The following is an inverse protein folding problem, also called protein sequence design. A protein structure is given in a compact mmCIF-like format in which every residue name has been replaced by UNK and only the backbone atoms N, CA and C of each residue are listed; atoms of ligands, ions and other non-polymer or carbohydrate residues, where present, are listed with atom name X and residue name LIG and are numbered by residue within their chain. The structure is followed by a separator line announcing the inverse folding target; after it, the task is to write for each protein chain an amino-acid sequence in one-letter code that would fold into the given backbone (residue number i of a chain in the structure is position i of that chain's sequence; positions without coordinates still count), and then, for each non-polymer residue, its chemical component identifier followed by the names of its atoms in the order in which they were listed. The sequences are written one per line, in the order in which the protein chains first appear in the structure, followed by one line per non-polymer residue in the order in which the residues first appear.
data_IF_770776958605
#
_entry.id   IF_770776958605
#
_cell.length_a   1.000
_cell.length_b   1.000
_cell.length_c   1.000
_cell.angle_alpha   90.00
_cell.angle_beta   90.00
_cell.angle_gamma   90.00
#
_symmetry.space_group_name_H-M   'P 1'
#
loop_
_entity.id
_entity.type
_entity.pdbx_description
1 polymer ?
#
# COMPACT_ATOMS: atom_id res chain seq x y z
N UNK A 1 -46.84 60.15 27.13
CA UNK A 1 -45.98 59.65 26.18
C UNK A 1 -44.70 60.14 27.76
N UNK A 2 -44.30 58.57 27.60
CA UNK A 2 -42.81 58.06 28.23
C UNK A 2 -43.18 56.76 27.84
N UNK A 3 -41.60 55.97 27.49
CA UNK A 3 -41.52 54.68 28.14
C UNK A 3 -40.15 54.49 28.72
N UNK A 4 -40.17 53.56 28.96
CA UNK A 4 -38.58 52.83 29.80
C UNK A 4 -38.21 51.80 28.85
N UNK A 5 -36.66 51.95 28.94
CA UNK A 5 -36.47 51.04 27.90
C UNK A 5 -36.20 49.37 29.03
N UNK A 6 -35.24 48.46 28.40
CA UNK A 6 -34.56 47.44 28.58
C UNK A 6 -35.31 46.13 29.36
N UNK A 7 -35.70 44.86 28.43
CA UNK A 7 -35.43 43.87 28.68
C UNK A 7 -34.45 43.10 28.06
N UNK A 8 -33.44 43.03 27.74
CA UNK A 8 -32.74 42.25 26.94
C UNK A 8 -32.58 40.55 27.40
N UNK A 9 -33.65 39.87 27.47
CA UNK A 9 -33.48 38.55 27.72
C UNK A 9 -32.56 37.48 26.91
N UNK A 10 -31.35 37.32 27.04
CA UNK A 10 -30.56 36.33 26.42
C UNK A 10 -31.21 35.39 25.87
N UNK A 11 -30.88 35.15 24.23
CA UNK A 11 -30.84 34.12 23.95
C UNK A 11 -29.43 32.82 23.85
N UNK A 12 -29.98 31.96 25.14
CA UNK A 12 -28.72 31.21 24.90
C UNK A 12 -29.01 30.09 23.59
N UNK A 13 -28.77 30.60 22.67
CA UNK A 13 -28.68 29.69 21.35
C UNK A 13 -27.83 28.26 22.05
N UNK A 14 -28.32 27.34 22.39
CA UNK A 14 -27.62 26.36 22.30
C UNK A 14 -27.53 25.37 21.31
N UNK A 15 -26.33 26.32 20.20
CA UNK A 15 -25.29 25.13 19.58
C UNK A 15 -25.43 23.74 19.44
N UNK A 16 -26.09 23.28 19.25
CA UNK A 16 -26.81 21.65 19.40
C UNK A 16 -26.13 21.86 17.79
N UNK A 17 -24.74 22.00 17.81
CA UNK A 17 -24.07 21.54 16.05
C UNK A 17 -24.44 19.77 16.00
N UNK A 18 -25.09 20.10 14.62
CA UNK A 18 -25.51 18.82 14.10
C UNK A 18 -23.85 18.60 13.29
N UNK A 19 -23.29 18.13 13.94
CA UNK A 19 -21.47 17.62 13.41
C UNK A 19 -21.98 16.82 12.85
N UNK A 20 -21.26 16.81 11.41
CA UNK A 20 -21.26 15.84 10.54
C UNK A 20 -21.74 14.11 10.70
N UNK A 21 -22.36 13.34 10.45
CA UNK A 21 -22.30 12.32 10.03
C UNK A 21 -21.46 11.58 9.12
N UNK A 22 -20.28 11.28 10.02
CA UNK A 22 -19.07 10.46 9.05
C UNK A 22 -19.73 10.01 7.73
N UNK A 23 -19.08 10.74 6.66
CA UNK A 23 -20.00 10.75 5.58
C UNK A 23 -19.16 9.09 5.21
N UNK A 24 -19.10 7.93 5.68
CA UNK A 24 -18.64 6.80 5.85
C UNK A 24 -19.86 5.41 5.65
N UNK A 25 -18.86 4.94 4.18
CA UNK A 25 -20.14 4.44 3.69
C UNK A 25 -19.24 2.73 3.49
N UNK A 26 -19.90 1.28 3.95
CA UNK A 26 -19.35 0.40 3.90
C UNK A 26 -20.75 -0.18 2.65
N UNK A 27 -19.77 -1.37 1.87
CA UNK A 27 -20.28 -2.06 0.80
C UNK A 27 -21.27 -3.40 1.67
N UNK A 28 -20.82 -3.41 2.69
CA UNK A 28 -21.86 -4.45 3.62
C UNK A 28 -21.34 -4.49 4.93
N UNK A 29 -22.52 -3.98 5.67
CA UNK A 29 -22.54 -3.84 6.68
C UNK A 29 -22.53 -5.58 7.78
N UNK A 30 -21.62 -6.02 8.51
CA UNK A 30 -21.85 -7.24 8.91
C UNK A 30 -22.55 -7.14 10.01
N UNK A 31 -22.84 -6.29 11.31
CA UNK A 31 -24.07 -6.10 11.93
C UNK A 31 -25.57 -6.31 11.83
N UNK A 32 -25.56 -5.79 10.02
CA UNK A 32 -26.96 -6.10 9.07
C UNK A 32 -26.95 -7.41 8.36
N UNK A 33 -26.12 -7.67 8.10
CA UNK A 33 -26.06 -9.04 6.84
C UNK A 33 -25.03 -9.81 7.26
N UNK A 34 -25.00 -10.91 6.70
CA UNK A 34 -23.20 -11.89 6.53
C UNK A 34 -22.83 -10.84 4.93
N UNK A 35 -21.73 -10.92 5.69
CA UNK A 35 -20.71 -10.28 4.06
C UNK A 35 -19.44 -11.28 3.54
N UNK A 36 -18.60 -10.94 2.82
CA UNK A 36 -17.34 -11.93 2.71
C UNK A 36 -16.37 -11.55 3.58
N UNK A 37 -14.97 -12.32 3.93
CA UNK A 37 -14.36 -12.06 4.50
C UNK A 37 -13.21 -11.26 4.03
N UNK A 38 -12.98 -10.78 5.25
CA UNK A 38 -11.71 -9.45 5.08
C UNK A 38 -10.20 -9.78 4.33
N UNK A 39 -9.58 -9.39 3.50
CA UNK A 39 -8.19 -9.66 4.08
C UNK A 39 -7.64 -9.56 4.76
N UNK A 40 -6.89 -10.15 5.37
CA UNK A 40 -6.23 -10.09 6.52
C UNK A 40 -4.59 -9.60 6.00
N UNK A 41 -4.22 -8.75 6.93
CA UNK A 41 -1.95 -8.18 6.48
C UNK A 41 -2.00 -9.55 7.17
N UNK A 42 -2.06 -9.69 8.31
CA UNK A 42 -1.35 -11.30 9.21
C UNK A 42 0.04 -10.92 9.27
N UNK A 43 0.54 -9.53 9.27
CA UNK A 43 2.50 -9.72 9.11
C UNK A 43 2.25 -8.28 9.15
N UNK A 44 3.35 -7.81 9.27
CA UNK A 44 4.63 -6.29 9.41
C UNK A 44 4.59 -6.21 7.99
N UNK A 45 4.92 -5.14 7.23
CA UNK A 45 4.97 -4.38 5.93
C UNK A 45 5.77 -2.60 6.67
N UNK A 46 6.80 -2.24 5.89
CA UNK A 46 7.71 -0.92 5.67
C UNK A 46 7.62 -0.52 4.22
N UNK A 47 6.26 0.63 3.83
CA UNK A 47 5.92 0.97 2.88
C UNK A 47 6.87 2.31 2.49
N UNK A 48 8.28 2.50 2.46
CA UNK A 48 8.81 3.58 0.94
C UNK A 48 7.99 4.19 0.11
N UNK A 49 7.35 4.83 0.15
CA UNK A 49 6.55 5.36 -1.28
C UNK A 49 7.73 6.08 -2.07
N UNK A 50 8.94 6.51 -1.47
CA UNK A 50 10.00 7.40 -2.39
C UNK A 50 10.37 5.95 -3.30
N UNK A 51 10.47 5.17 -3.52
CA UNK A 51 10.57 4.06 -4.32
C UNK A 51 9.35 4.14 -5.18
N UNK A 52 8.18 4.70 -5.13
CA UNK A 52 7.30 4.61 -6.43
C UNK A 52 5.83 3.56 -5.59
N UNK A 53 5.29 3.80 -6.36
CA UNK A 53 3.72 2.71 -5.94
C UNK A 53 3.84 1.08 -5.56
N UNK A 54 3.56 1.10 -4.58
CA UNK A 54 3.20 -0.87 -4.38
C UNK A 54 1.51 -0.85 -4.70
N UNK A 55 1.24 -2.20 -4.99
CA UNK A 55 0.12 -2.97 -5.68
C UNK A 55 -0.82 -2.97 -4.21
N UNK A 56 -0.60 -3.05 -2.59
CA UNK A 56 -1.09 -3.06 -1.37
C UNK A 56 -1.66 -2.17 -1.12
N UNK A 57 -1.85 -0.62 -2.08
CA UNK A 57 -2.79 0.30 -2.02
C UNK A 57 -3.73 0.71 -3.05
N UNK A 58 -4.92 1.18 -3.38
CA UNK A 58 -5.78 1.35 -4.41
C UNK A 58 -5.79 2.62 -3.78
N UNK A 59 -5.80 3.72 -5.20
CA UNK A 59 -5.98 5.09 -5.77
C UNK A 59 -7.84 5.22 -5.57
N UNK A 60 -8.28 6.28 -5.06
CA UNK A 60 -9.58 6.55 -4.97
C UNK A 60 -9.63 8.31 -4.69
N UNK A 61 -11.01 8.82 -5.39
CA UNK A 61 -11.22 10.16 -5.26
C UNK A 61 -9.87 11.29 -5.86
N UNK A 62 -8.93 10.19 -6.46
CA UNK A 62 -8.32 11.37 -7.56
C UNK A 62 -7.24 10.44 -7.80
N UNK A 63 -5.90 10.81 -8.56
CA UNK A 63 -4.70 10.22 -9.17
C UNK A 63 -3.73 10.63 -8.23
N UNK A 64 -3.33 10.20 -7.29
CA UNK A 64 -2.08 10.52 -5.86
C UNK A 64 -0.89 10.21 -7.57
N UNK A 65 0.28 11.08 -7.14
CA UNK A 65 1.54 11.48 -7.97
C UNK A 65 2.69 10.49 -7.54
N UNK A 66 3.96 10.09 -7.84
CA UNK A 66 5.10 9.63 -6.58
C UNK A 66 6.21 9.87 -7.00
N UNK A 67 7.12 10.44 -5.92
CA UNK A 67 8.53 11.06 -6.50
C UNK A 67 9.64 11.08 -5.12
N UNK A 68 10.83 11.92 -5.11
CA UNK A 68 11.38 12.06 -3.81
C UNK A 68 10.87 11.92 -2.38
N UNK A 69 9.76 12.91 -2.45
CA UNK A 69 8.89 13.49 -0.88
C UNK A 69 7.68 12.09 -0.56
N UNK A 70 8.04 10.95 -1.68
CA UNK A 70 6.89 10.05 -1.31
C UNK A 70 5.51 9.99 -2.71
N UNK A 71 4.29 9.64 -1.81
CA UNK A 71 3.43 9.80 -2.66
C UNK A 71 2.59 11.21 -2.05
N UNK A 72 2.28 11.88 -3.25
CA UNK A 72 1.80 13.14 -2.95
C UNK A 72 -0.04 13.48 -3.50
N UNK A 73 -0.20 13.91 -2.51
CA UNK A 73 -1.87 13.98 -2.93
C UNK A 73 -2.66 15.45 -3.16
N UNK A 74 -3.36 15.70 -4.21
CA UNK A 74 -3.59 16.98 -4.65
C UNK A 74 -5.10 17.43 -4.62
N UNK A 75 -5.18 18.41 -4.50
CA UNK A 75 -6.57 19.46 -4.68
C UNK A 75 -6.52 20.46 -5.69
N UNK A 76 -7.06 20.13 -6.28
CA UNK A 76 -6.94 21.67 -7.43
C UNK A 76 -8.55 22.01 -7.43
N UNK A 77 -9.50 21.70 -7.35
CA UNK A 77 -10.83 22.01 -7.87
C UNK A 77 -11.81 21.13 -6.77
N UNK A 78 -13.17 21.90 -6.62
CA UNK A 78 -14.06 21.39 -6.04
C UNK A 78 -13.88 19.51 -6.96
N UNK A 79 -14.89 18.91 -5.60
CA UNK A 79 -15.00 17.76 -6.12
C UNK A 79 -13.58 16.40 -5.81
N UNK A 80 -11.92 17.29 -6.10
CA UNK A 80 -10.81 16.37 -6.07
C UNK A 80 -10.63 15.41 -3.93
N UNK A 81 -10.95 14.42 -3.85
CA UNK A 81 -10.59 13.87 -2.63
C UNK A 81 -9.42 12.88 -2.87
N UNK A 82 -8.07 13.04 -3.04
CA UNK A 82 -7.63 11.77 -3.32
C UNK A 82 -6.60 10.88 -2.53
N UNK A 83 -6.99 10.02 -2.14
CA UNK A 83 -6.83 8.95 -0.85
C UNK A 83 -6.55 7.62 -1.80
N UNK A 84 -4.89 6.95 -0.88
CA UNK A 84 -4.80 5.62 -1.21
C UNK A 84 -5.49 4.90 0.42
N UNK A 85 -6.20 3.57 -0.11
CA UNK A 85 -6.98 2.03 0.74
C UNK A 85 -6.06 1.35 0.58
N UNK A 86 -5.89 0.48 1.62
CA UNK A 86 -4.94 -0.47 1.71
C UNK A 86 -5.81 -1.54 1.12
N UNK A 87 -5.72 -2.88 0.37
CA UNK A 87 -6.24 -3.55 -0.15
C UNK A 87 -6.10 -5.06 1.34
N UNK A 88 -5.95 -4.64 2.35
CA UNK A 88 -5.88 -5.46 3.38
C UNK A 88 -6.48 -5.02 4.49
N UNK A 89 -6.95 -5.56 5.40
CA UNK A 89 -7.14 -4.93 6.55
C UNK A 89 -6.46 -5.44 8.18
N UNK A 90 -6.22 -4.58 9.12
CA UNK A 90 -5.73 -5.55 10.57
C UNK A 90 -6.79 -5.86 11.28
N UNK A 91 -6.47 -6.46 12.35
CA UNK A 91 -7.05 -6.86 13.45
C UNK A 91 -6.06 -6.47 14.69
N UNK A 92 -6.40 -5.59 14.91
CA UNK A 92 -5.37 -4.73 16.40
C UNK A 92 -3.97 -4.62 15.84
N UNK A 93 -2.97 -3.62 15.99
CA UNK A 93 -1.94 -3.44 15.42
C UNK A 93 -1.77 -2.02 15.97
N UNK A 94 -0.43 -1.86 14.87
CA UNK A 94 0.38 -0.25 14.53
C UNK A 94 0.14 -0.02 13.49
N UNK A 95 0.05 1.32 13.00
CA UNK A 95 0.28 1.78 12.10
C UNK A 95 1.21 3.24 12.60
N UNK A 96 2.55 3.03 11.85
CA UNK A 96 3.23 4.30 11.68
C UNK A 96 3.07 4.64 10.28
N UNK A 97 2.76 6.38 10.30
CA UNK A 97 2.74 7.38 8.99
C UNK A 97 3.55 8.22 9.23
N UNK A 98 4.67 8.65 8.01
CA UNK A 98 5.56 9.53 7.98
C UNK A 98 5.17 10.58 6.82
N UNK A 99 4.29 11.81 7.34
CA UNK A 99 3.57 12.48 6.35
C UNK A 99 3.69 13.80 6.50
N UNK A 100 3.47 14.93 6.18
CA UNK A 100 4.06 16.36 5.80
C UNK A 100 2.00 16.93 5.12
N UNK A 101 1.07 17.47 6.14
CA UNK A 101 0.10 18.14 5.64
C UNK A 101 -0.44 18.98 4.89
N UNK A 102 -1.47 19.32 4.04
CA UNK A 102 -1.78 20.08 3.19
C UNK A 102 -2.54 21.28 4.09
N UNK A 103 -1.38 22.64 3.53
CA UNK A 103 -1.83 23.91 3.99
C UNK A 103 -3.19 24.20 3.10
N UNK A 104 -3.81 25.44 3.98
CA UNK A 104 -5.22 25.76 3.20
C UNK A 104 -6.26 26.12 3.72
N UNK A 105 -7.23 26.98 3.52
CA UNK A 105 -8.79 27.07 4.22
C UNK A 105 -9.76 26.16 3.67
N UNK A 106 -10.26 25.20 4.61
CA UNK A 106 -11.27 24.11 4.47
C UNK A 106 -10.53 23.00 3.90
N UNK A 107 -9.30 22.75 4.08
CA UNK A 107 -8.63 21.76 3.21
C UNK A 107 -8.23 20.82 4.85
N UNK A 108 -8.33 19.37 4.30
CA UNK A 108 -8.21 18.11 5.55
C UNK A 108 -7.22 17.84 4.85
N UNK A 109 -6.18 17.04 5.47
CA UNK A 109 -5.26 15.88 5.59
C UNK A 109 -5.96 14.63 6.77
N UNK A 110 -6.56 13.48 6.15
CA UNK A 110 -6.41 12.48 7.25
C UNK A 110 -5.90 11.47 7.07
N UNK A 111 -5.61 10.37 8.07
CA UNK A 111 -5.38 9.26 8.20
C UNK A 111 -6.28 8.26 9.14
N UNK A 112 -7.43 7.06 8.61
CA UNK A 112 -7.80 7.14 9.13
C UNK A 112 -8.24 5.08 8.76
N UNK A 113 -8.21 4.46 10.28
CA UNK A 113 -8.81 3.00 10.39
C UNK A 113 -9.95 2.71 10.47
N UNK A 114 -10.55 2.04 9.56
CA UNK A 114 -12.08 2.16 9.17
C UNK A 114 -12.23 0.66 8.80
N UNK A 115 -13.67 0.20 9.64
CA UNK A 115 -13.87 -1.36 9.27
C UNK A 115 -15.40 -0.84 8.62
N UNK A 116 -15.48 -2.37 7.70
CA UNK A 116 -17.14 -3.00 7.43
C UNK A 116 -18.39 -2.63 8.46
N UNK A 117 -18.19 -2.66 9.64
CA UNK A 117 -19.12 -2.09 10.86
C UNK A 117 -19.58 -0.34 10.96
N UNK A 118 -18.10 0.05 10.46
CA UNK A 118 -18.15 1.37 11.01
C UNK A 118 -17.28 2.19 12.43
N UNK A 119 -16.95 0.81 13.01
CA UNK A 119 -15.97 1.12 13.58
C UNK A 119 -14.84 2.08 13.10
N UNK A 120 -13.94 2.98 13.68
CA UNK A 120 -13.38 3.97 13.23
C UNK A 120 -12.36 4.35 14.12
N UNK A 121 -10.95 4.90 13.66
CA UNK A 121 -9.88 5.52 14.50
C UNK A 121 -9.43 6.73 13.51
N UNK A 122 -9.41 7.70 13.82
CA UNK A 122 -9.39 8.83 12.98
C UNK A 122 -7.82 10.04 13.92
N UNK A 123 -7.04 10.47 12.48
CA UNK A 123 -6.07 11.21 12.79
C UNK A 123 -6.33 12.59 12.01
N UNK A 124 -6.85 13.69 11.89
CA UNK A 124 -7.47 14.87 11.36
C UNK A 124 -6.72 16.26 11.42
N UNK A 125 -5.95 16.66 10.31
CA UNK A 125 -4.98 17.65 10.14
C UNK A 125 -5.62 18.73 9.79
N UNK A 126 -6.05 20.02 10.30
CA UNK A 126 -7.14 20.85 9.04
C UNK A 126 -5.81 22.27 8.40
N UNK A 127 -5.68 22.19 7.37
CA UNK A 127 -4.91 23.38 6.85
C UNK A 127 -4.48 24.50 7.07
N UNK A 128 -5.83 25.41 8.35
CA UNK A 128 -5.84 25.86 8.89
C UNK A 128 -4.98 26.20 10.57
N UNK A 129 -4.60 25.14 10.66
CA UNK A 129 -3.60 24.95 11.98
C UNK A 129 -2.45 24.00 11.38
N UNK A 130 -1.11 24.54 11.40
CA UNK A 130 0.00 24.00 11.31
C UNK A 130 0.43 23.38 13.28
N UNK A 131 -0.03 23.37 14.20
CA UNK A 131 0.25 23.14 15.53
C UNK A 131 -0.68 22.11 15.85
N UNK A 132 -1.33 21.31 15.52
CA UNK A 132 -2.51 20.92 16.39
C UNK A 132 -3.13 19.46 14.88
N UNK A 133 -3.51 18.22 15.54
CA UNK A 133 -4.09 17.22 15.16
C UNK A 133 -5.08 17.17 15.68
N UNK A 134 -6.72 16.74 15.14
CA UNK A 134 -7.59 16.35 16.05
C UNK A 134 -8.08 14.98 15.64
N UNK A 135 -8.28 14.34 16.99
CA UNK A 135 -8.11 12.87 17.28
C UNK A 135 -9.39 12.07 17.76
N UNK A 136 -10.15 11.35 16.97
CA UNK A 136 -11.47 11.16 17.31
C UNK A 136 -11.51 9.40 16.78
N UNK A 137 -12.59 9.05 17.29
CA UNK A 137 -13.01 7.70 17.10
C UNK A 137 -14.72 7.44 16.81
N UNK A 138 -15.01 6.30 16.04
CA UNK A 138 -16.59 5.75 16.11
C UNK A 138 -16.81 4.27 16.43
N UNK A 139 -17.38 3.83 16.85
CA UNK A 139 -17.97 2.78 17.31
C UNK A 139 -19.78 2.52 16.27
N UNK A 140 -19.14 1.59 15.62
CA UNK A 140 -20.48 0.99 14.34
C UNK A 140 -21.35 2.06 13.93
N UNK A 141 -20.50 3.13 13.03
CA UNK A 141 -21.15 4.61 12.88
C UNK A 141 -21.51 5.54 13.76
N UNK A 142 -21.51 5.40 14.76
CA UNK A 142 -22.01 6.27 16.50
C UNK A 142 -20.87 6.50 17.09
N UNK A 143 -20.90 8.31 17.45
CA UNK A 143 -19.65 8.78 18.12
C UNK A 143 -20.33 8.48 19.47
N UNK A 144 -19.16 8.55 19.92
CA UNK A 144 -19.52 8.46 21.39
C UNK A 144 -19.77 9.94 21.99
N UNK A 145 -20.17 10.17 23.66
CA UNK A 145 -20.65 11.60 23.78
C UNK A 145 -19.04 13.28 23.69
N UNK A 146 -17.83 12.55 24.38
CA UNK A 146 -17.07 13.23 23.73
C UNK A 146 -15.59 12.44 23.03
N UNK A 147 -15.75 12.31 21.72
CA UNK A 147 -14.69 11.85 21.06
C UNK A 147 -13.45 11.99 20.74
N UNK A 148 -14.04 13.77 20.63
CA UNK A 148 -12.74 14.51 19.67
C UNK A 148 -11.67 15.33 20.40
N UNK A 149 -10.74 14.89 20.54
CA UNK A 149 -9.39 15.62 21.41
C UNK A 149 -8.32 16.32 20.13
N UNK A 150 -8.05 17.43 20.94
CA UNK A 150 -7.29 18.65 20.16
C UNK A 150 -6.55 17.95 20.94
N UNK A 151 -4.77 17.94 19.96
CA UNK A 151 -3.45 16.93 20.27
C UNK A 151 -2.40 17.85 19.61
N UNK A 152 -1.10 18.30 19.99
CA UNK A 152 -0.06 19.16 19.74
C UNK A 152 0.44 18.55 18.39
N UNK A 153 0.51 19.42 17.20
CA UNK A 153 1.06 18.49 15.95
C UNK A 153 1.63 19.53 15.24
N UNK A 154 2.92 20.37 16.20
CA UNK A 154 3.74 21.41 15.70
C UNK A 154 4.70 21.11 14.38
N UNK A 155 4.53 21.92 13.19
CA UNK A 155 5.14 21.68 11.68
C UNK A 155 4.23 21.14 11.13
N UNK A 156 3.05 20.37 11.21
CA UNK A 156 2.93 19.44 10.39
C UNK A 156 2.77 20.11 9.05
N UNK A 157 2.30 20.79 8.57
CA UNK A 157 2.69 21.39 6.61
C UNK A 157 4.12 21.73 6.63
N UNK A 158 4.98 22.06 7.36
CA UNK A 158 6.55 22.08 6.89
C UNK A 158 7.47 21.15 6.97
N UNK A 159 7.06 19.99 7.58
CA UNK A 159 7.95 18.79 8.13
C UNK A 159 7.40 17.72 7.93
N UNK A 160 8.35 16.79 7.35
CA UNK A 160 7.65 15.25 7.51
C UNK A 160 7.56 14.77 8.89
N UNK A 161 6.60 14.40 9.56
CA UNK A 161 6.44 13.98 10.71
C UNK A 161 6.12 12.74 10.86
N UNK A 162 6.25 11.79 11.75
CA UNK A 162 5.53 10.50 12.00
C UNK A 162 4.44 10.36 12.95
N UNK A 163 3.31 10.03 12.33
CA UNK A 163 2.09 10.09 13.19
C UNK A 163 1.98 8.24 13.30
N UNK A 164 1.34 8.32 14.68
CA UNK A 164 1.33 6.31 15.02
C UNK A 164 -0.45 6.45 15.57
N UNK A 165 -0.65 5.42 15.06
CA UNK A 165 -1.99 4.75 15.93
C UNK A 165 -1.47 3.05 16.83
N UNK A 166 -1.14 3.00 17.77
CA UNK A 166 -1.33 1.88 18.44
C UNK A 166 -3.06 1.00 19.12
N UNK A 167 -3.33 -0.29 18.50
CA UNK A 167 -4.80 -0.06 18.78
C UNK A 167 -4.90 -1.70 19.27
N UNK A 168 -5.52 -1.90 20.60
CA UNK A 168 -5.67 -3.07 20.97
C UNK A 168 -6.70 -3.55 21.31
N UNK A 169 -7.48 -4.91 22.00
CA UNK A 169 -8.65 -4.68 22.80
C UNK A 169 -8.46 -4.00 23.88
N UNK A 170 -7.66 -3.38 24.45
CA UNK A 170 -7.99 -2.71 25.82
C UNK A 170 -7.68 -0.94 25.56
N UNK A 171 -6.84 -0.64 24.81
CA UNK A 171 -6.49 0.89 24.64
C UNK A 171 -6.36 1.37 22.93
N UNK A 172 -6.44 2.04 23.10
CA UNK A 172 -5.64 2.93 21.36
C UNK A 172 -4.71 3.78 21.56
N UNK A 173 -3.63 4.23 21.78
CA UNK A 173 -2.69 5.32 21.71
C UNK A 173 -2.50 5.97 19.68
N UNK A 174 -2.71 7.14 20.34
CA UNK A 174 -1.83 8.48 19.30
C UNK A 174 -0.56 8.71 19.77
N UNK A 175 0.48 8.39 18.79
CA UNK A 175 1.77 10.00 18.95
C UNK A 175 1.84 10.48 17.97
N UNK A 176 2.74 11.49 18.32
CA UNK A 176 3.15 12.31 17.16
C UNK A 176 4.71 12.55 17.93
N UNK A 177 5.80 12.64 16.48
CA UNK A 177 7.00 12.26 16.98
C UNK A 177 7.44 11.54 17.63
N UNK A 178 6.59 9.96 17.65
CA UNK A 178 7.29 9.08 18.78
C UNK A 178 7.08 9.55 20.05
N UNK A 179 5.96 10.59 20.63
CA UNK A 179 5.30 11.42 21.80
C UNK A 179 3.72 10.78 21.95
N UNK A 180 3.68 9.98 22.67
CA UNK A 180 2.02 9.92 23.17
C UNK A 180 1.26 11.10 23.18
N UNK A 181 0.34 11.61 22.57
CA UNK A 181 -0.45 12.61 22.69
C UNK A 181 -1.71 12.28 23.36
N UNK A 182 -2.43 10.73 22.81
CA UNK A 182 -3.81 10.88 23.59
C UNK A 182 -3.84 9.10 23.90
N UNK A 183 -4.12 8.64 25.06
CA UNK A 183 -4.16 7.35 24.80
C UNK A 183 -6.00 7.05 25.62
N UNK A 184 -6.83 6.46 25.08
CA UNK A 184 -8.13 6.02 25.21
C UNK A 184 -8.27 4.55 25.12
N UNK A 185 -8.27 3.92 26.72
CA UNK A 185 -8.99 3.18 27.54
C UNK A 185 -10.25 2.74 26.92
N UNK A 186 -10.60 1.37 26.82
CA UNK A 186 -11.36 0.63 25.49
C UNK A 186 -12.75 0.75 27.02
N UNK A 187 -12.25 0.97 28.39
CA UNK A 187 -13.06 1.10 29.71
C UNK A 187 -14.30 2.62 29.59
N UNK A 188 -14.14 3.66 28.92
CA UNK A 188 -14.16 4.78 28.78
C UNK A 188 -15.39 4.93 28.13
N UNK A 189 -15.55 4.54 26.71
CA UNK A 189 -16.97 4.19 26.37
C UNK A 189 -16.88 2.86 25.77
N UNK A 190 -17.24 1.78 26.61
CA UNK A 190 -16.73 0.72 26.02
C UNK A 190 -18.39 0.09 24.60
N UNK A 191 -19.20 0.36 24.55
CA UNK A 191 -20.11 0.82 23.51
C UNK A 191 -19.72 1.30 22.17
N UNK A 192 -18.75 2.13 21.92
CA UNK A 192 -18.69 2.94 21.14
C UNK A 192 -16.41 2.70 21.15
N UNK A 193 -16.44 1.90 21.39
CA UNK A 193 -14.94 1.68 21.26
C UNK A 193 -14.40 0.68 20.08
N UNK A 194 -13.65 0.91 19.07
CA UNK A 194 -12.93 0.34 17.78
C UNK A 194 -12.62 -1.10 18.39
N UNK A 195 -13.57 -2.04 17.46
CA UNK A 195 -12.94 -3.53 17.83
C UNK A 195 -12.93 -4.50 16.81
N UNK A 196 -13.43 -4.04 15.79
CA UNK A 196 -13.38 -5.17 14.36
C UNK A 196 -12.23 -4.32 13.23
N UNK A 197 -11.90 -5.32 12.32
CA UNK A 197 -10.91 -5.59 11.18
C UNK A 197 -11.03 -4.04 10.61
N UNK A 198 -9.19 -3.70 10.11
CA UNK A 198 -10.20 -1.92 10.13
C UNK A 198 -8.99 -1.93 8.89
N UNK A 199 -9.72 -1.61 7.70
CA UNK A 199 -8.52 -0.64 6.68
C UNK A 199 -8.07 0.58 6.94
N UNK A 200 -6.83 0.56 6.58
CA UNK A 200 -6.15 2.17 6.86
C UNK A 200 -6.14 2.44 5.33
N UNK A 201 -6.71 3.73 5.31
CA UNK A 201 -6.96 4.65 4.36
C UNK A 201 -6.34 6.61 4.96
N UNK A 202 -5.76 6.91 3.56
CA UNK A 202 -5.04 8.10 3.90
C UNK A 202 -5.24 8.96 2.93
N UNK A 203 -5.52 9.79 2.84
CA UNK A 203 -5.16 11.21 1.69
C UNK A 203 -5.57 13.11 2.10
N UNK A 204 -6.11 13.48 1.29
CA UNK A 204 -6.64 14.84 1.46
C UNK A 204 -7.59 15.21 0.75
N UNK A 205 -8.81 15.96 1.78
CA UNK A 205 -10.08 16.27 1.11
C UNK A 205 -10.53 17.99 1.30
N UNK A 206 -11.75 18.50 1.05
CA UNK A 206 -12.14 19.50 0.56
C UNK A 206 -13.18 19.63 1.88
N UNK A 207 -12.53 20.01 3.13
CA UNK A 207 -13.62 19.81 4.12
C UNK A 207 -14.94 21.21 3.79
N UNK A 208 -14.16 22.45 3.39
CA UNK A 208 -14.27 23.77 3.04
C UNK A 208 -15.43 23.74 1.83
N UNK A 209 -15.45 22.95 1.11
CA UNK A 209 -15.95 22.72 -0.21
C UNK A 209 -17.23 22.98 0.18
N UNK A 210 -18.34 24.37 -0.65
CA UNK A 210 -19.49 25.04 -0.54
C UNK A 210 -20.59 23.55 -1.25
N UNK A 211 -20.44 22.79 -1.77
CA UNK A 211 -21.28 21.47 -1.12
C UNK A 211 -21.23 20.50 -0.37
N UNK A 212 -20.91 21.00 1.04
CA UNK A 212 -20.40 20.18 2.53
C UNK A 212 -21.77 20.52 3.14
N UNK A 213 -22.10 20.20 4.26
CA UNK A 213 -22.87 21.16 5.47
C UNK A 213 -21.74 22.58 5.93
N UNK A 214 -22.63 23.48 6.34
CA UNK A 214 -22.45 24.14 7.13
C UNK A 214 -21.29 24.23 8.12
N UNK A 215 -21.86 22.73 9.12
CA UNK A 215 -20.68 22.52 10.36
C UNK A 215 -19.75 21.84 9.51
N UNK A 216 -19.67 21.20 8.14
CA UNK A 216 -18.00 20.57 8.24
C UNK A 216 -17.38 21.59 7.19
N UNK A 217 -18.55 22.72 6.89
CA UNK A 217 -17.40 23.84 6.14
C UNK A 217 -16.75 24.97 7.74
N UNK A 218 -17.43 25.13 8.51
CA UNK A 218 -16.95 25.85 9.86
C UNK A 218 -15.98 24.94 10.15
N UNK A 219 -16.24 23.77 10.63
CA UNK A 219 -15.21 22.63 11.36
C UNK A 219 -13.39 22.84 10.67
N UNK A 220 -13.88 22.73 8.96
CA UNK A 220 -12.58 22.54 8.45
C UNK A 220 -11.86 24.41 8.08
N UNK A 221 -12.43 25.36 9.25
CA UNK A 221 -11.84 26.90 9.33
C UNK A 221 -12.34 27.84 8.15
N UNK A 222 -13.32 26.67 7.39
CA UNK A 222 -14.05 28.22 6.28
C UNK A 222 -14.51 27.51 5.21
N UNK A 223 -14.67 28.31 4.40
CA UNK A 223 -15.24 27.80 2.79
C UNK A 223 -13.65 27.63 1.70
N UNK A 224 -13.16 26.76 1.09
CA UNK A 224 -11.95 26.94 0.08
C UNK A 224 -12.18 26.93 -0.96
N UNK A 225 -11.13 28.22 -0.90
CA UNK A 225 -10.99 29.09 -2.27
C UNK A 225 -9.67 28.54 -3.51
N UNK A 226 -10.45 27.22 -3.89
CA UNK A 226 -9.83 26.78 -5.28
C UNK A 226 -8.62 27.89 -6.25
N UNK A 227 -8.61 28.83 -5.72
CA UNK A 227 -7.73 29.59 -6.91
C UNK A 227 -6.45 30.00 -5.94
N UNK A 228 -6.43 29.62 -4.66
CA UNK A 228 -5.01 29.50 -4.10
C UNK A 228 -3.98 28.07 -3.72
N UNK A 229 -4.98 27.02 -4.92
CA UNK A 229 -3.97 25.95 -5.33
C UNK A 229 -2.95 26.14 -5.99
N UNK A 230 -2.58 24.40 -6.24
CA UNK A 230 -2.69 23.55 -6.09
C UNK A 230 -2.78 23.34 -4.30
N UNK A 231 -3.64 22.30 -3.45
CA UNK A 231 -3.15 22.03 -2.05
C UNK A 231 -2.58 20.92 -2.03
N UNK A 232 -1.39 20.49 -1.34
CA UNK A 232 -1.23 18.98 -1.64
C UNK A 232 -0.63 18.84 -0.18
N UNK A 233 -0.81 17.82 -0.05
CA UNK A 233 0.14 16.80 1.58
C UNK A 233 0.88 15.61 1.13
N UNK A 234 1.82 15.41 1.62
CA UNK A 234 2.65 14.26 1.06
C UNK A 234 2.71 13.08 2.13
N UNK A 235 3.12 11.70 1.73
CA UNK A 235 3.26 10.55 2.63
C UNK A 235 4.57 9.76 2.18
N UNK A 236 5.96 9.80 3.10
CA UNK A 236 7.12 9.49 2.31
C UNK A 236 6.97 8.09 3.24
N UNK A 237 6.45 7.43 4.31
CA UNK A 237 6.47 6.18 4.23
C UNK A 237 5.26 5.55 5.11
N UNK A 238 4.95 4.10 5.07
CA UNK A 238 4.01 3.96 5.56
C UNK A 238 4.45 2.41 6.34
N UNK A 239 4.44 2.42 7.75
CA UNK A 239 4.55 0.94 8.37
C UNK A 239 3.29 0.76 8.76
N UNK A 240 3.16 -1.10 8.80
CA UNK A 240 1.88 -1.31 9.21
C UNK A 240 1.95 -2.69 9.78
N UNK A 241 1.72 -2.70 10.96
CA UNK A 241 1.79 -3.88 12.15
C UNK A 241 0.52 -4.97 12.38
N UNK A 242 -0.31 -5.80 11.55
CA UNK A 242 -1.10 -6.66 12.30
C UNK A 242 -0.67 -7.51 13.11
N UNK A 243 -1.36 -6.69 14.57
CA UNK A 243 -1.34 -8.14 15.66
C UNK A 243 -1.59 -9.64 16.06
N UNK A 244 -2.47 -9.56 14.82
CA UNK A 244 -3.32 -10.86 14.53
C UNK A 244 -2.35 -12.04 13.28
N UNK A 245 -2.79 -12.78 13.10
CA UNK A 245 -2.13 -13.91 12.49
C UNK A 245 -3.40 -14.22 11.32
N UNK A 246 -3.19 -14.49 9.76
CA UNK A 246 -4.29 -15.49 8.91
C UNK A 246 -4.03 -14.96 7.50
N UNK A 247 -5.32 -14.96 6.66
CA UNK A 247 -5.03 -14.90 5.83
C UNK A 247 -6.34 -13.78 5.21
N UNK A 248 -7.31 -13.87 6.38
CA UNK A 248 -8.79 -13.35 6.19
C UNK A 248 -9.31 -13.26 7.81
N UNK A 249 -10.04 -12.18 7.83
CA UNK A 249 -10.95 -12.01 9.06
C UNK A 249 -12.37 -12.13 8.88
N UNK A 250 -13.81 -12.93 9.56
CA UNK A 250 -14.56 -13.45 9.19
C UNK A 250 -15.71 -12.63 10.40
N UNK A 251 -16.43 -12.02 10.57
CA UNK A 251 -17.33 -12.16 11.53
C UNK A 251 -18.14 -13.12 11.94
N UNK A 252 -17.84 -13.52 12.73
CA UNK A 252 -18.57 -14.96 13.47
C UNK A 252 -19.99 -14.78 13.76
N UNK A 253 -20.58 -13.58 14.33
CA UNK A 253 -22.20 -13.19 14.58
C UNK A 253 -22.47 -12.17 13.93
N UNK A 254 -23.78 -11.59 13.88
CA UNK A 254 -23.72 -9.90 13.88
C UNK A 254 -23.61 -8.89 14.98
N UNK A 255 -23.00 -9.54 16.30
CA UNK A 255 -22.90 -8.47 17.05
C UNK A 255 -21.74 -7.41 17.08
N UNK A 256 -20.85 -7.39 16.03
CA UNK A 256 -19.31 -6.21 15.89
C UNK A 256 -18.89 -6.50 17.12
N UNK A 257 -18.82 -7.48 17.62
CA UNK A 257 -17.97 -6.99 18.84
C UNK A 257 -16.45 -8.00 18.22
N UNK A 258 -15.16 -7.45 19.38
CA UNK A 258 -13.99 -8.47 18.75
C UNK A 258 -13.57 -10.20 18.69
N UNK A 259 -14.54 -10.14 20.34
CA UNK A 259 -14.64 -11.56 20.43
C UNK A 259 -15.69 -13.04 19.10
N UNK A 260 -16.23 -12.07 18.17
CA UNK A 260 -16.83 -12.56 17.32
C UNK A 260 -16.00 -12.56 16.66
N UNK A 261 -15.08 -12.04 15.86
CA UNK A 261 -13.82 -11.71 14.64
C UNK A 261 -13.53 -13.35 14.89
N UNK A 262 -13.22 -14.27 13.59
CA UNK A 262 -12.22 -15.38 13.29
C UNK A 262 -10.90 -14.86 12.58
N UNK A 263 -10.03 -15.39 12.70
CA UNK A 263 -9.27 -15.16 11.96
C UNK A 263 -8.66 -16.59 10.90
N UNK A 264 -8.69 -16.90 9.78
CA UNK A 264 -8.67 -17.95 9.20
C UNK A 264 -7.25 -18.20 9.06
N UNK A 265 -6.89 -19.42 9.16
CA UNK A 265 -5.36 -20.00 9.26
C UNK A 265 -4.55 -19.27 10.01
N UNK A 266 -5.09 -18.66 11.17
CA UNK A 266 -3.87 -18.34 12.12
C UNK A 266 -4.99 -17.77 13.62
N UNK A 267 -4.73 -16.77 14.67
CA UNK A 267 -5.11 -16.24 15.75
C UNK A 267 -4.80 -14.73 15.90
N UNK A 268 -5.77 -14.26 16.49
CA UNK A 268 -5.99 -13.02 17.03
C UNK A 268 -5.18 -12.67 17.95
N UNK A 269 -4.17 -11.30 17.77
CA UNK A 269 -3.47 -10.89 18.75
C UNK A 269 -1.63 -12.24 18.66
N UNK A 270 -1.70 -12.77 18.32
CA UNK A 270 -0.54 -13.74 17.88
C UNK A 270 1.02 -13.24 17.58
N UNK A 271 0.77 -11.85 16.50
CA UNK A 271 1.65 -10.80 16.15
C UNK A 271 1.82 -9.52 17.30
N UNK A 272 1.23 -9.79 17.82
CA UNK A 272 1.54 -8.00 19.25
C UNK A 272 2.96 -8.15 20.05
N UNK A 273 3.69 -9.39 20.07
CA UNK A 273 4.62 -9.68 20.33
C UNK A 273 5.67 -9.27 19.29
N UNK A 274 5.75 -8.62 18.33
CA UNK A 274 6.36 -8.72 17.28
C UNK A 274 6.26 -7.13 17.12
N UNK A 275 5.35 -6.49 17.54
CA UNK A 275 4.88 -4.94 17.34
C UNK A 275 6.58 -4.13 17.24
N UNK A 276 7.40 -4.27 18.07
CA UNK A 276 8.95 -3.83 18.60
C UNK A 276 9.67 -3.96 17.69
N UNK A 277 9.40 -4.78 16.60
CA UNK A 277 10.77 -5.60 15.65
C UNK A 277 10.21 -5.19 13.95
N UNK A 278 10.00 -4.31 13.76
CA UNK A 278 10.41 -3.68 12.23
C UNK A 278 11.37 -2.55 12.78
N UNK A 279 12.45 -3.24 12.62
CA UNK A 279 13.85 -2.29 12.80
C UNK A 279 14.31 -3.03 11.69
N UNK A 280 14.70 -2.38 10.46
CA UNK A 280 15.54 -2.58 9.08
C UNK A 280 15.80 -4.36 9.08
N UNK A 281 15.33 -4.90 8.42
CA UNK A 281 16.01 -6.42 7.87
C UNK A 281 17.30 -6.28 7.14
N UNK A 282 18.31 -5.49 7.41
CA UNK A 282 19.74 -5.44 6.53
C UNK A 282 20.64 -6.94 6.15
N UNK A 283 20.84 -7.22 5.54
CA UNK A 283 21.45 -8.48 5.44
C UNK A 283 22.09 -8.65 5.62
N UNK A 284 22.35 -9.96 7.02
CA UNK A 284 23.37 -9.85 8.29
C UNK A 284 24.24 -11.21 7.17
N UNK A 285 25.81 -10.90 7.09
CA UNK A 285 26.28 -11.53 6.23
C UNK A 285 27.48 -12.69 7.29
N UNK A 286 27.21 -14.23 6.78
CA UNK A 286 27.82 -14.77 8.02
C UNK A 286 29.32 -15.17 8.32
N UNK A 287 29.21 -15.03 9.65
CA UNK A 287 30.45 -14.82 10.78
C UNK A 287 30.28 -14.66 11.75
N UNK A 288 30.52 -15.39 13.31
CA UNK A 288 30.98 -16.82 13.67
C UNK A 288 31.41 -17.20 14.65
N UNK A 289 31.11 -17.97 15.38
CA UNK A 289 31.47 -18.58 17.18
C UNK A 289 31.43 -17.14 17.90
N UNK A 290 31.38 -17.66 19.00
CA UNK A 290 31.46 -18.90 20.06
C UNK A 290 30.64 -19.01 21.20
N UNK A 291 30.22 -20.34 21.43
CA UNK A 291 30.36 -21.01 22.86
C UNK A 291 29.33 -20.51 24.05
N UNK A 292 27.79 -21.32 23.93
CA UNK A 292 27.91 -22.29 24.98
C UNK A 292 26.56 -23.31 24.66
N UNK A 293 26.61 -24.86 25.07
CA UNK A 293 25.93 -25.89 24.53
C UNK A 293 24.69 -26.06 25.12
N UNK A 294 23.96 -27.17 24.53
CA UNK A 294 23.10 -27.34 25.09
C UNK A 294 21.77 -27.98 23.47
N UNK A 295 21.63 -29.30 23.83
CA UNK A 295 20.63 -29.69 22.44
C UNK A 295 19.27 -29.72 22.59
N UNK A 296 18.34 -30.15 21.63
CA UNK A 296 19.06 -29.77 20.13
C UNK A 296 17.90 -29.48 19.10
N UNK A 297 18.22 -29.09 17.84
CA UNK A 297 17.41 -29.34 16.99
C UNK A 297 16.51 -30.74 16.60
N UNK A 298 14.97 -30.60 16.05
CA UNK A 298 14.45 -31.10 15.38
C UNK A 298 13.89 -30.27 14.23
N UNK A 299 13.03 -30.74 13.36
CA UNK A 299 12.70 -29.85 11.54
C UNK A 299 11.42 -29.42 12.30
N UNK A 300 11.29 -28.26 12.23
CA UNK A 300 9.59 -27.79 11.81
C UNK A 300 9.07 -26.29 11.32
N UNK A 301 8.80 -26.42 10.38
CA UNK A 301 7.88 -25.75 9.09
C UNK A 301 9.20 -23.99 9.14
N UNK A 302 9.39 -24.14 7.82
CA UNK A 302 9.50 -22.60 7.84
C UNK A 302 8.61 -21.62 7.86
N UNK A 303 8.45 -20.16 8.39
CA UNK A 303 7.16 -19.86 8.67
C UNK A 303 6.50 -19.61 7.56
N UNK A 304 4.93 -19.93 7.87
CA UNK A 304 4.44 -19.81 6.74
C UNK A 304 4.15 -18.51 6.23
N UNK A 305 3.92 -18.09 4.73
CA UNK A 305 3.99 -16.81 4.17
C UNK A 305 1.98 -16.86 3.99
N UNK A 306 1.57 -15.92 4.48
CA UNK A 306 -0.13 -16.13 4.95
C UNK A 306 -0.74 -15.59 3.81
N UNK A 307 -0.98 -16.42 3.16
CA UNK A 307 -1.57 -16.11 1.82
C UNK A 307 -2.94 -15.47 2.00
N UNK A 308 -2.86 -13.88 1.68
CA UNK A 308 -4.05 -12.93 1.83
C UNK A 308 -4.98 -13.27 1.08
N UNK A 309 -6.18 -13.12 1.22
CA UNK A 309 -7.08 -13.37 -0.10
C UNK A 309 -7.25 -12.65 -0.84
N UNK A 310 -7.01 -10.82 -0.63
CA UNK A 310 -6.96 -10.21 -1.70
C UNK A 310 -5.65 -10.55 -2.45
N UNK A 311 -4.45 -11.35 -2.52
CA UNK A 311 -3.84 -11.55 -2.88
C UNK A 311 -3.87 -13.05 -3.75
N UNK A 312 -3.65 -12.94 -5.24
CA UNK A 312 -4.36 -14.24 -5.87
C UNK A 312 -3.59 -15.63 -5.60
N UNK A 313 -3.93 -16.83 -4.92
CA UNK A 313 -3.63 -18.14 -5.14
C UNK A 313 -2.23 -18.09 -5.96
N UNK A 314 -0.78 -18.57 -5.33
CA UNK A 314 0.34 -18.10 -6.09
C UNK A 314 1.03 -16.69 -6.23
N UNK A 315 0.49 -15.28 -5.14
CA UNK A 315 1.28 -14.95 -5.08
C UNK A 315 1.40 -14.31 -3.43
N UNK A 316 2.04 -13.73 -2.78
CA UNK A 316 2.12 -13.13 -1.08
C UNK A 316 2.68 -11.67 -1.51
N UNK A 317 2.42 -10.92 0.01
CA UNK A 317 2.66 -10.00 0.22
C UNK A 317 4.69 -9.98 0.64
N UNK A 318 5.11 -8.70 0.34
CA UNK A 318 6.56 -8.44 0.71
C UNK A 318 6.36 -7.68 2.28
N UNK A 319 7.71 -7.81 2.81
CA UNK A 319 8.12 -6.69 4.24
C UNK A 319 7.87 -5.57 3.57
N UNK A 320 7.94 -5.24 2.38
CA UNK A 320 7.97 -3.77 1.52
C UNK A 320 6.48 -3.25 1.25
N UNK A 321 5.73 -4.24 1.75
CA UNK A 321 4.20 -3.96 1.21
C UNK A 321 4.06 -4.49 -0.23
N UNK A 322 4.72 -4.85 -1.29
CA UNK A 322 4.59 -5.26 -2.45
C UNK A 322 4.19 -6.37 -2.56
N UNK A 323 2.83 -6.81 -3.38
CA UNK A 323 2.38 -8.13 -3.40
C UNK A 323 2.89 -8.58 -5.33
N UNK A 324 3.81 -9.81 -4.71
CA UNK A 324 4.38 -10.40 -6.06
C UNK A 324 4.03 -11.73 -6.04
N UNK A 325 4.21 -12.60 -7.24
CA UNK A 325 4.24 -14.30 -7.27
C UNK A 325 4.88 -14.56 -6.54
N UNK A 326 4.62 -15.93 -6.00
CA UNK A 326 5.22 -16.76 -5.19
C UNK A 326 6.32 -17.36 -5.70
N UNK A 327 7.73 -17.32 -5.77
CA UNK A 327 8.43 -17.21 -6.84
C UNK A 327 8.69 -18.99 -6.62
N UNK A 328 8.78 -19.34 -7.64
CA UNK A 328 8.93 -21.37 -7.54
C UNK A 328 10.30 -21.02 -7.74
N UNK A 329 10.67 -21.96 -6.41
CA UNK A 329 11.86 -22.39 -6.12
C UNK A 329 12.16 -23.74 -7.21
N UNK A 330 12.43 -23.63 -7.88
CA UNK A 330 13.05 -24.70 -8.90
C UNK A 330 13.52 -26.10 -7.78
N UNK A 331 12.47 -26.77 -7.33
CA UNK A 331 12.76 -28.20 -6.53
C UNK A 331 14.04 -28.65 -7.56
N UNK A 332 14.59 -29.17 -6.88
CA UNK A 332 16.17 -30.20 -7.26
C UNK A 332 15.28 -30.84 -7.88
N UNK A 333 16.09 -31.22 -9.63
CA UNK A 333 15.80 -31.60 -10.06
C UNK A 333 15.71 -33.22 -9.61
N UNK A 334 14.66 -33.98 -9.68
CA UNK A 334 14.19 -35.34 -9.47
C UNK A 334 14.37 -35.82 -10.71
N UNK A 335 14.99 -36.67 -10.92
CA UNK A 335 15.83 -37.26 -12.72
C UNK A 335 14.84 -38.59 -12.51
N UNK A 336 13.76 -38.33 -13.40
CA UNK A 336 12.79 -39.48 -13.22
C UNK A 336 13.53 -40.44 -13.92
N UNK A 337 14.22 -41.53 -13.21
CA UNK A 337 14.26 -42.37 -14.09
C UNK A 337 13.10 -43.46 -14.88
N UNK A 338 12.49 -43.25 -15.45
CA UNK A 338 11.71 -43.87 -16.36
C UNK A 338 12.34 -45.66 -16.68
N UNK A 339 11.60 -46.57 -16.26
CA UNK A 339 12.51 -47.84 -16.66
C UNK A 339 12.48 -48.13 -18.18
N UNK A 340 13.38 -48.37 -18.87
CA UNK A 340 13.27 -49.14 -20.10
C UNK A 340 12.76 -50.32 -20.51
N UNK A 341 12.01 -49.82 -21.85
CA UNK A 341 11.50 -50.28 -23.20
C UNK A 341 11.46 -52.01 -22.63
N UNK A 342 9.77 -53.01 -23.24
CA UNK A 342 9.97 -53.79 -24.42
C UNK A 342 8.73 -53.26 -25.28
N UNK A 343 9.17 -54.01 -26.45
CA UNK A 343 8.46 -53.06 -27.78
C UNK A 343 7.36 -54.38 -28.26
N UNK A 344 6.58 -53.38 -29.41
CA UNK A 344 6.46 -54.16 -30.55
C UNK A 344 5.39 -53.30 -31.68
N UNK A 345 5.08 -53.19 -32.83
CA UNK A 345 4.87 -51.77 -33.78
C UNK A 345 3.63 -51.93 -34.44
N UNK A 346 3.31 -50.92 -35.13
CA UNK A 346 2.36 -50.54 -36.11
C UNK A 346 1.00 -50.02 -35.43
N UNK A 347 0.45 -49.15 -35.80
CA UNK A 347 0.25 -48.60 -37.35
C UNK A 347 -0.33 -47.01 -37.71
N UNK A 348 0.59 -46.01 -38.80
CA UNK A 348 0.58 -44.79 -39.01
C UNK A 348 -0.48 -43.83 -38.20
N UNK A 349 0.15 -42.01 -38.88
CA UNK A 349 -0.14 -41.01 -38.06
C UNK A 349 -1.90 -40.85 -38.45
N UNK A 350 -2.35 -40.40 -37.35
CA UNK A 350 -3.41 -39.14 -37.74
C UNK A 350 -3.15 -37.89 -37.47
N UNK A 351 -3.31 -36.87 -38.25
CA UNK A 351 -3.29 -35.78 -38.53
C UNK A 351 -4.02 -34.84 -36.84
N UNK A 352 -2.96 -34.42 -36.14
CA UNK A 352 -3.08 -33.67 -34.93
C UNK A 352 -3.76 -31.97 -35.58
N UNK A 353 -5.25 -31.94 -35.37
CA UNK A 353 -5.97 -30.85 -35.25
C UNK A 353 -5.13 -29.47 -35.06
N UNK A 354 -5.45 -28.17 -35.80
CA UNK A 354 -4.33 -27.25 -34.87
C UNK A 354 -4.97 -26.53 -33.99
N UNK A 355 -5.23 -26.45 -33.05
CA UNK A 355 -6.02 -25.77 -31.93
C UNK A 355 -5.53 -24.86 -31.65
N UNK A 356 -6.21 -23.55 -32.06
CA UNK A 356 -6.03 -22.34 -31.56
C UNK A 356 -6.28 -21.99 -29.92
N UNK A 357 -5.64 -21.80 -29.00
CA UNK A 357 -5.67 -22.09 -27.45
C UNK A 357 -5.93 -20.07 -27.08
N UNK A 358 -6.72 -19.43 -26.30
CA UNK A 358 -6.23 -18.32 -25.81
C UNK A 358 -5.93 -18.15 -24.41
N UNK A 359 -4.92 -17.48 -24.61
CA UNK A 359 -4.28 -17.40 -23.33
C UNK A 359 -4.53 -16.17 -22.78
N UNK A 360 -4.43 -15.77 -21.00
CA UNK A 360 -4.56 -14.57 -20.75
C UNK A 360 -2.84 -14.21 -20.42
N UNK A 361 -1.89 -13.67 -20.58
CA UNK A 361 -0.84 -13.26 -20.07
C UNK A 361 -0.29 -11.83 -19.47
N UNK A 362 0.65 -11.35 -19.69
CA UNK A 362 1.65 -9.75 -19.14
C UNK A 362 2.45 -9.89 -20.23
N UNK A 363 2.39 -8.60 -20.62
CA UNK A 363 3.24 -7.54 -21.60
C UNK A 363 4.82 -7.22 -21.09
N UNK A 364 5.44 -6.51 -21.65
CA UNK A 364 7.12 -5.87 -21.36
C UNK A 364 7.07 -5.02 -20.17
N UNK A 365 5.42 -4.42 -19.70
CA UNK A 365 5.26 -3.21 -18.81
C UNK A 365 4.31 -4.18 -17.48
N UNK A 366 3.67 -5.07 -17.65
CA UNK A 366 2.93 -5.91 -16.33
C UNK A 366 1.66 -5.46 -16.20
N UNK A 367 1.15 -5.66 -18.12
CA UNK A 367 -0.47 -5.12 -18.36
C UNK A 367 -0.92 -6.22 -18.70
N UNK A 368 -2.26 -6.61 -18.22
CA UNK A 368 -3.06 -8.35 -18.56
C UNK A 368 -2.97 -8.11 -20.07
N UNK A 369 -2.67 -8.87 -21.06
CA UNK A 369 -2.61 -9.11 -22.38
C UNK A 369 -3.31 -10.70 -22.87
N UNK A 370 -4.71 -10.70 -23.09
CA UNK A 370 -5.09 -11.60 -23.71
C UNK A 370 -4.48 -11.87 -25.61
N UNK A 371 -3.81 -13.21 -25.67
CA UNK A 371 -3.48 -13.47 -26.72
C UNK A 371 -4.03 -15.18 -27.46
N UNK A 372 -3.60 -15.07 -28.61
CA UNK A 372 -4.43 -16.50 -29.17
C UNK A 372 -3.06 -17.18 -29.61
N UNK A 373 -2.58 -18.37 -29.15
CA UNK A 373 -1.60 -19.50 -29.30
C UNK A 373 -1.87 -20.51 -30.16
N UNK A 374 -0.86 -21.28 -30.92
CA UNK A 374 -1.49 -22.81 -31.79
C UNK A 374 -0.93 -23.21 -30.21
N UNK A 375 -1.70 -24.54 -29.76
CA UNK A 375 -1.99 -25.45 -28.96
C UNK A 375 -0.62 -26.15 -28.28
N UNK A 376 0.04 -26.60 -27.30
CA UNK A 376 1.08 -27.31 -27.47
C UNK A 376 2.59 -26.54 -27.25
N UNK A 377 2.58 -25.08 -27.08
CA UNK A 377 3.75 -24.46 -26.92
C UNK A 377 4.18 -24.28 -25.07
N UNK A 378 4.99 -24.45 -24.98
CA UNK A 378 5.52 -24.74 -23.57
C UNK A 378 6.10 -23.03 -23.28
N UNK A 379 5.15 -22.44 -22.49
CA UNK A 379 5.58 -20.61 -22.04
C UNK A 379 6.84 -21.26 -21.18
N UNK A 380 7.78 -20.69 -21.07
CA UNK A 380 9.16 -20.95 -20.37
C UNK A 380 8.56 -19.79 -18.95
N UNK A 381 9.38 -20.79 -18.21
CA UNK A 381 8.88 -20.49 -16.17
C UNK A 381 9.92 -19.12 -16.38
N UNK A 382 8.87 -18.21 -16.18
CA UNK A 382 9.67 -16.97 -15.55
C UNK A 382 10.14 -16.85 -14.14
N UNK A 383 11.18 -16.71 -13.26
CA UNK A 383 10.92 -16.66 -12.21
C UNK A 383 11.03 -15.16 -11.74
N UNK A 384 10.93 -14.29 -10.65
CA UNK A 384 10.91 -13.10 -10.48
C UNK A 384 11.57 -12.89 -9.09
N UNK A 385 12.15 -11.38 -8.73
CA UNK A 385 12.70 -11.40 -7.59
C UNK A 385 11.92 -10.71 -6.82
N UNK A 386 12.57 -10.35 -5.62
CA UNK A 386 11.90 -10.23 -4.35
C UNK A 386 11.22 -8.72 -4.60
N UNK A 387 11.55 -7.82 -5.17
CA UNK A 387 11.13 -6.93 -6.22
C UNK A 387 10.17 -6.73 -7.04
N UNK A 388 9.92 -7.62 -7.64
CA UNK A 388 8.86 -8.47 -8.65
C UNK A 388 9.45 -8.17 -10.42
N UNK A 389 10.59 -8.00 -10.27
CA UNK A 389 11.05 -8.04 -11.54
C UNK A 389 11.51 -9.33 -12.16
N UNK A 390 11.03 -9.78 -13.84
CA UNK A 390 11.83 -10.91 -14.32
C UNK A 390 12.97 -11.02 -14.28
N UNK A 391 13.46 -12.11 -13.50
CA UNK A 391 14.36 -12.58 -13.50
C UNK A 391 14.68 -13.53 -14.95
N UNK A 392 15.15 -13.77 -16.07
CA UNK A 392 15.09 -13.94 -17.13
C UNK A 392 16.29 -14.98 -17.22
N UNK A 393 15.80 -16.38 -17.13
CA UNK A 393 16.55 -17.49 -17.52
C UNK A 393 16.89 -17.54 -18.82
N UNK A 394 17.42 -18.08 -19.58
CA UNK A 394 18.11 -18.73 -21.08
C UNK A 394 16.55 -18.48 -22.00
N UNK A 395 17.30 -18.14 -23.37
CA UNK A 395 15.87 -18.53 -24.26
C UNK A 395 15.73 -19.71 -24.94
N UNK A 396 14.63 -19.76 -24.86
CA UNK A 396 14.08 -21.86 -25.48
C UNK A 396 15.01 -22.36 -27.09
N UNK A 397 14.99 -23.24 -26.32
CA UNK A 397 15.75 -23.98 -27.93
C UNK A 397 14.63 -24.29 -28.45
N UNK A 398 15.02 -24.65 -30.37
CA UNK A 398 14.13 -24.79 -31.37
C UNK A 398 14.33 -26.39 -30.98
N UNK A 399 12.98 -26.85 -31.38
CA UNK A 399 12.76 -28.23 -31.95
C UNK A 399 13.80 -28.82 -32.58
N UNK A 400 14.00 -29.97 -32.93
CA UNK A 400 14.88 -30.17 -33.83
C UNK A 400 13.97 -30.57 -34.90
N UNK A 401 14.12 -29.85 -36.00
CA UNK A 401 13.79 -30.08 -38.03
C UNK A 401 14.42 -31.59 -38.76
N UNK A 402 13.16 -32.26 -38.47
CA UNK A 402 13.05 -33.64 -39.29
C UNK A 402 13.52 -33.67 -40.68
N UNK A 403 14.91 -34.45 -40.51
CA UNK A 403 15.65 -34.52 -41.87
C UNK A 403 14.87 -34.47 -42.93
N UNK A 404 14.62 -33.81 -43.97
CA UNK A 404 13.94 -33.96 -45.00
C UNK A 404 14.77 -35.29 -46.11
N UNK A 405 14.37 -35.93 -46.58
CA UNK A 405 15.27 -36.89 -47.23
C UNK A 405 15.49 -36.05 -49.15
N UNK A 406 16.63 -36.30 -49.32
CA UNK A 406 16.80 -35.90 -50.55
C UNK A 406 16.48 -35.86 -52.12
N UNK A 407 15.16 -35.69 -52.82
CA UNK A 407 14.93 -35.97 -53.76
C UNK A 407 13.93 -35.48 -54.91
N UNK A 408 13.95 -34.11 -55.16
CA UNK A 408 13.81 -33.82 -56.36
C UNK A 408 14.04 -32.52 -56.80
N UNK A 409 14.02 -32.22 -58.20
CA UNK A 409 14.71 -31.38 -58.84
C UNK A 409 13.81 -30.23 -59.35
N UNK A 410 14.87 -28.79 -59.87
CA UNK A 410 14.52 -27.86 -60.60
C UNK A 410 12.81 -26.99 -59.80
N UNK A 411 13.56 -25.21 -60.21
CA UNK A 411 14.74 -24.49 -60.88
C UNK A 411 15.20 -23.34 -60.54
N UNK A 412 16.46 -22.63 -61.01
CA UNK A 412 16.75 -21.35 -60.62
C UNK A 412 16.21 -20.59 -60.81
N UNK A 413 16.05 -19.45 -60.36
CA UNK A 413 16.58 -18.02 -61.11
C UNK A 413 17.48 -17.00 -60.09
N UNK A 414 18.65 -16.75 -59.97
CA UNK A 414 19.44 -15.46 -60.28
C UNK A 414 19.53 -15.08 -58.68
N UNK A 415 20.61 -13.86 -58.23
CA UNK A 415 21.10 -13.55 -57.35
C UNK A 415 21.71 -12.12 -57.89
N UNK A 416 21.70 -11.14 -56.83
CA UNK A 416 22.49 -10.18 -56.79
C UNK A 416 22.42 -9.72 -54.99
N UNK A 417 23.97 -9.70 -54.17
CA UNK A 417 25.17 -8.84 -53.98
C UNK A 417 24.80 -7.51 -53.51
N UNK A 418 25.77 -7.04 -52.32
CA UNK A 418 26.61 -7.51 -51.46
C UNK A 418 26.59 -7.12 -50.29
N UNK A 419 27.22 -7.33 -49.49
CA UNK A 419 28.76 -7.05 -49.09
C UNK A 419 29.02 -5.70 -47.93
N UNK A 420 29.04 -5.41 -46.82
CA UNK A 420 29.24 -6.30 -45.36
C UNK A 420 30.84 -6.15 -45.01
N UNK A 421 31.41 -6.24 -44.13
CA UNK A 421 32.86 -5.90 -43.20
C UNK A 421 33.25 -4.56 -43.32
N UNK A 422 33.85 -3.96 -42.42
CA UNK A 422 34.63 -4.39 -41.03
C UNK A 422 35.56 -3.57 -40.37
N UNK A 423 35.76 -3.43 -39.07
CA UNK A 423 36.87 -2.91 -38.53
C UNK A 423 37.69 -1.53 -38.69
N UNK A 424 38.54 -0.79 -37.71
CA UNK A 424 38.59 -0.90 -35.99
C UNK A 424 39.36 0.51 -35.35
N UNK A 425 39.67 0.33 -34.41
CA UNK A 425 40.60 0.78 -33.30
C UNK A 425 40.86 2.30 -33.52
N UNK A 426 41.63 2.81 -32.50
CA UNK A 426 41.88 3.76 -31.24
C UNK A 426 43.57 4.54 -31.58
N UNK A 427 43.93 5.01 -30.85
CA UNK A 427 43.64 6.73 -30.63
C UNK A 427 44.55 7.80 -30.52
N UNK A 428 44.28 8.37 -29.64
CA UNK A 428 45.09 10.01 -29.43
C UNK A 428 44.93 11.08 -30.25
N UNK A 429 44.82 12.28 -29.22
CA UNK A 429 45.67 12.94 -28.45
C UNK A 429 45.88 14.27 -28.02
N UNK A 430 45.79 14.39 -26.66
CA UNK A 430 46.21 15.89 -26.36
C UNK A 430 46.59 17.62 -26.44
N UNK A 431 46.53 18.39 -26.04
CA UNK A 431 46.81 20.05 -25.74
C UNK A 431 45.51 20.73 -25.12
N UNK A 432 45.95 21.00 -23.94
CA UNK A 432 46.43 22.60 -23.29
C UNK A 432 46.06 23.78 -23.95
N UNK A 433 45.55 24.77 -23.34
CA UNK A 433 45.62 25.68 -21.88
C UNK A 433 44.23 26.33 -21.66
N UNK A 434 44.53 26.60 -20.42
CA UNK A 434 44.44 27.15 -18.98
C UNK A 434 44.56 29.14 -19.32
N UNK A 435 44.02 29.26 -18.59
CA UNK A 435 43.78 30.57 -17.62
C UNK A 435 42.77 31.05 -17.17
N UNK A 436 42.58 31.36 -15.52
CA UNK A 436 42.17 32.50 -14.58
C UNK A 436 42.86 33.68 -14.32
N UNK A 437 42.97 34.69 -13.15
CA UNK A 437 42.13 34.44 -12.46
C UNK A 437 41.58 35.81 -11.96
N UNK A 438 40.88 36.41 -10.58
CA UNK A 438 40.60 37.48 -9.66
C UNK A 438 40.58 38.83 -10.01
N UNK A 439 40.06 39.20 -9.05
CA UNK A 439 39.73 39.91 -7.46
C UNK A 439 38.74 40.39 -7.55
N UNK A 440 38.31 40.33 -5.69
CA UNK A 440 37.25 41.11 -5.06
C UNK A 440 37.51 42.44 -5.11
N UNK A 441 36.69 43.93 -4.84
CA UNK A 441 35.95 43.59 -3.28
C UNK A 441 34.56 44.45 -3.42
N UNK A 442 33.54 44.94 -2.13
CA UNK A 442 33.98 45.43 -0.89
C UNK A 442 33.22 45.23 0.21
N UNK A 443 31.98 46.08 0.44
CA UNK A 443 31.55 45.83 2.14
C UNK A 443 30.13 46.89 2.34
N UNK A 444 29.12 46.61 3.38
CA UNK A 444 28.55 47.81 4.10
C UNK A 444 27.56 48.38 3.56
N UNK A 445 27.20 48.94 4.98
CA UNK A 445 26.56 48.44 6.34
C UNK A 445 25.24 49.30 6.48
N UNK A 446 24.34 49.48 8.04
CA UNK A 446 24.06 49.87 8.86
C UNK A 446 22.10 49.98 8.91
N UNK A 447 21.95 49.95 9.64
CA UNK A 447 20.27 49.53 10.23
C UNK A 447 19.42 51.07 10.23
N UNK A 448 17.62 50.25 9.95
CA UNK A 448 17.08 51.01 11.14
C UNK A 448 16.43 49.70 11.83
#
# INVERSE_FOLDING_TARGET
MFLPRSLRAAATAALLASFAAAQTSTDCNPTQTTCDADPALGMAIDVDFTQGEVNSFTASGGTPTYGSDGVTFTISKSGDAPQLNSVFYIMFGKVDITLKCASGTGIVTSVVLQSDDLDEIDMEFLGVDNSQVQLMYFGKGQRATDPLVYAAAPNNQDEFVTYSVDWTSERIVWSVGGTDVRVLEASTYPDYYPQTPMQLKFGIWAGGDPSNSEGTISWAGGSTDYSQGPFSAAVQKVEVTDYSTGSKYSYGDMSGTWESIKSDGGEINANAGQAATVTTVSGSTSTGSSNFPGSGISGGSSTSVSSVDAIPSGWRMTSSGKIVPNSSTAGPLTTSSSPASSASPSSQPGAAAGGEETITTWDGQGFLTTMTVASGWATASKSYDDQGFPVSTSAPEAPPLAAANPNSRAGSKTAVSGGARSASATPCGLWLQLAAPLVLFLAGMIAI
#
